data_IF_626997081824
#
_entry.id   IF_626997081824
#
_cell.length_a   1.000
_cell.length_b   1.000
_cell.length_c   1.000
_cell.angle_alpha   90.00
_cell.angle_beta   90.00
_cell.angle_gamma   90.00
#
_symmetry.space_group_name_H-M   'P 1'
#
loop_
_entity.id
_entity.type
_entity.pdbx_description
1 polymer ?
#
# COMPACT_ATOMS: atom_id res chain seq x y z
N UNK A 1 54.91 -14.40 -9.09
CA UNK A 1 53.52 -14.05 -7.68
C UNK A 1 52.53 -14.39 -8.64
N UNK A 2 51.79 -15.63 -8.49
CA UNK A 2 50.85 -16.25 -9.01
C UNK A 2 49.86 -15.71 -8.31
N UNK A 3 48.89 -14.74 -9.29
CA UNK A 3 47.34 -14.70 -8.80
C UNK A 3 46.41 -15.26 -8.73
N UNK A 4 45.97 -15.87 -7.25
CA UNK A 4 44.92 -16.94 -7.36
C UNK A 4 43.35 -16.19 -7.68
N UNK A 5 42.68 -17.36 -8.34
CA UNK A 5 41.77 -16.79 -9.45
C UNK A 5 40.29 -16.58 -7.81
N UNK A 6 39.90 -15.32 -7.92
CA UNK A 6 38.71 -15.13 -7.17
C UNK A 6 37.36 -15.86 -7.35
N UNK A 7 36.90 -16.45 -6.76
CA UNK A 7 35.87 -17.56 -6.94
C UNK A 7 34.30 -16.69 -7.33
N UNK A 8 33.71 -16.97 -8.30
CA UNK A 8 32.33 -16.49 -8.54
C UNK A 8 31.21 -16.40 -7.87
N UNK A 9 30.51 -15.14 -8.24
CA UNK A 9 29.34 -14.80 -6.93
C UNK A 9 28.24 -15.93 -7.15
N UNK A 10 27.64 -16.26 -5.73
CA UNK A 10 26.70 -17.16 -5.56
C UNK A 10 25.79 -16.38 -5.46
N UNK A 11 25.11 -16.64 -6.08
CA UNK A 11 23.42 -16.25 -6.05
C UNK A 11 22.52 -16.79 -4.48
N UNK A 12 22.32 -15.95 -3.93
CA UNK A 12 21.95 -16.64 -2.59
C UNK A 12 20.55 -16.45 -2.65
N UNK A 13 19.62 -16.28 -3.01
CA UNK A 13 18.00 -16.66 -3.63
C UNK A 13 17.77 -17.16 -4.30
N UNK A 14 16.69 -18.13 -4.80
CA UNK A 14 16.00 -19.24 -5.63
C UNK A 14 15.27 -18.16 -6.27
N UNK A 15 15.35 -18.54 -7.82
CA UNK A 15 14.94 -17.64 -8.66
C UNK A 15 13.43 -17.69 -8.69
N UNK A 16 12.75 -16.89 -8.49
CA UNK A 16 10.89 -17.15 -8.31
C UNK A 16 10.39 -16.89 -9.58
N UNK A 17 9.77 -17.71 -9.78
CA UNK A 17 8.74 -17.76 -11.44
C UNK A 17 8.17 -16.68 -10.88
N UNK A 18 8.29 -15.32 -11.86
CA UNK A 18 7.35 -14.59 -12.31
C UNK A 18 6.56 -15.00 -13.48
N UNK A 19 4.91 -14.90 -13.06
CA UNK A 19 4.00 -15.47 -14.39
C UNK A 19 4.51 -15.09 -15.56
N UNK A 20 3.85 -15.92 -16.35
CA UNK A 20 3.89 -15.65 -17.63
C UNK A 20 4.34 -14.26 -18.41
N UNK A 21 5.13 -14.08 -19.08
CA UNK A 21 5.56 -12.03 -19.50
C UNK A 21 4.04 -11.84 -20.33
N UNK A 22 3.44 -10.79 -20.24
CA UNK A 22 2.01 -10.67 -20.90
C UNK A 22 0.75 -10.88 -20.47
N UNK A 23 1.21 -11.29 -19.34
CA UNK A 23 -0.32 -11.22 -18.72
C UNK A 23 -0.99 -9.55 -18.37
N UNK A 24 -1.84 -9.24 -18.75
CA UNK A 24 -2.42 -7.68 -18.74
C UNK A 24 -2.95 -8.04 -17.63
N UNK A 25 -2.06 -6.50 -16.64
CA UNK A 25 -3.39 -6.01 -15.72
C UNK A 25 -4.59 -6.43 -15.20
N UNK A 26 -4.95 -6.63 -14.18
CA UNK A 26 -6.84 -7.05 -14.25
C UNK A 26 -7.30 -5.68 -13.89
N UNK A 27 -8.71 -5.51 -14.82
CA UNK A 27 -9.16 -4.26 -14.74
C UNK A 27 -9.60 -3.89 -13.20
N UNK A 28 -10.19 -2.92 -13.35
CA UNK A 28 -11.24 -2.61 -11.94
C UNK A 28 -11.98 -3.10 -11.61
N UNK A 29 -12.73 -4.22 -12.51
CA UNK A 29 -14.00 -4.72 -12.21
C UNK A 29 -13.86 -6.27 -11.91
N UNK A 30 -13.09 -7.02 -12.49
CA UNK A 30 -12.15 -8.28 -12.70
C UNK A 30 -12.02 -8.40 -10.59
N UNK A 31 -11.59 -7.07 -10.40
CA UNK A 31 -11.14 -7.10 -9.55
C UNK A 31 -11.69 -6.78 -8.41
N UNK A 32 -12.50 -6.38 -8.37
CA UNK A 32 -13.78 -6.09 -7.95
C UNK A 32 -14.41 -7.46 -7.45
N UNK A 33 -15.19 -7.96 -8.69
CA UNK A 33 -15.35 -9.34 -8.75
C UNK A 33 -14.35 -10.72 -7.97
N UNK A 34 -13.52 -10.16 -8.46
CA UNK A 34 -12.51 -11.44 -7.19
C UNK A 34 -12.85 -11.17 -5.69
N UNK A 35 -12.87 -9.72 -5.10
CA UNK A 35 -13.02 -9.11 -3.85
C UNK A 35 -14.66 -9.99 -3.25
N UNK A 36 -14.99 -9.63 -4.14
CA UNK A 36 -16.63 -10.03 -4.23
C UNK A 36 -16.88 -11.75 -3.65
N UNK A 37 -16.20 -12.35 -4.51
CA UNK A 37 -15.84 -13.94 -4.31
C UNK A 37 -15.13 -14.24 -2.70
N UNK A 38 -14.60 -13.23 -2.59
CA UNK A 38 -13.32 -14.01 -1.59
C UNK A 38 -13.99 -13.31 -0.52
N UNK A 39 -14.14 -11.90 0.03
CA UNK A 39 -14.11 -11.32 0.70
C UNK A 39 -15.65 -12.01 2.46
N UNK A 40 -15.60 -12.39 3.04
CA UNK A 40 -16.95 -12.68 4.02
C UNK A 40 -17.98 -12.15 3.54
N UNK A 41 -19.44 -12.77 4.25
CA UNK A 41 -20.28 -12.13 3.70
C UNK A 41 -21.00 -10.69 4.33
N UNK A 42 -20.38 -10.36 5.33
CA UNK A 42 -20.88 -9.12 6.12
C UNK A 42 -19.56 -8.09 5.58
N UNK A 43 -18.50 -8.30 4.53
CA UNK A 43 -16.94 -7.27 4.56
C UNK A 43 -18.08 -5.92 3.80
N UNK A 44 -17.69 -4.84 3.58
CA UNK A 44 -17.69 -4.10 3.07
C UNK A 44 -17.40 -4.08 1.53
N UNK A 45 -18.11 -3.97 0.51
CA UNK A 45 -17.09 -4.33 -0.44
C UNK A 45 -16.99 -2.80 -1.45
N UNK A 46 -16.08 -2.93 -2.60
CA UNK A 46 -15.74 -1.68 -3.64
C UNK A 46 -16.90 -1.70 -4.41
N UNK A 47 -17.82 -2.39 -5.25
CA UNK A 47 -18.73 -1.94 -5.51
C UNK A 47 -19.59 -1.32 -4.80
N UNK A 48 -20.24 -0.25 -5.64
CA UNK A 48 -21.50 0.66 -4.71
C UNK A 48 -20.99 1.22 -3.06
N UNK A 49 -19.85 1.33 -2.69
CA UNK A 49 -19.73 1.94 -1.68
C UNK A 49 -19.28 3.02 -1.72
N UNK A 50 -19.81 3.70 -0.81
CA UNK A 50 -19.80 5.24 -0.19
C UNK A 50 -20.90 5.92 -0.97
N UNK A 51 -21.56 7.19 -0.40
CA UNK A 51 -21.85 8.17 -1.37
C UNK A 51 -20.88 8.89 -1.35
N UNK A 52 -20.33 9.67 -2.43
CA UNK A 52 -19.65 10.73 -3.06
C UNK A 52 -20.49 12.44 -3.43
N UNK A 53 -19.88 12.88 -2.44
CA UNK A 53 -20.69 14.15 -2.33
C UNK A 53 -20.50 15.02 -4.00
N UNK A 54 -19.40 13.97 -4.74
CA UNK A 54 -19.82 14.85 -5.91
C UNK A 54 -19.61 13.41 -6.96
N UNK A 55 -20.61 13.46 -7.84
CA UNK A 55 -20.59 12.13 -8.71
C UNK A 55 -18.62 12.64 -9.31
N UNK A 56 -18.65 11.21 -9.74
CA UNK A 56 -17.19 11.13 -10.13
C UNK A 56 -17.15 9.33 -11.06
N UNK A 57 -16.43 9.76 -12.31
CA UNK A 57 -16.37 8.14 -13.23
C UNK A 57 -15.42 7.49 -12.32
N UNK A 58 -16.12 6.06 -12.74
CA UNK A 58 -15.16 4.97 -11.84
C UNK A 58 -13.83 4.84 -12.77
N UNK A 59 -12.81 4.29 -11.69
CA UNK A 59 -11.43 4.31 -12.81
C UNK A 59 -11.35 3.00 -13.32
N UNK A 60 -10.67 2.85 -14.23
CA UNK A 60 -10.32 1.57 -15.46
C UNK A 60 -9.88 0.57 -14.13
N UNK A 61 -8.44 1.17 -13.32
CA UNK A 61 -8.04 -0.20 -12.42
C UNK A 61 -7.75 0.30 -11.07
N UNK A 62 -8.75 0.92 -10.49
CA UNK A 62 -8.51 1.02 -9.24
C UNK A 62 -9.58 1.48 -8.61
N UNK A 63 -10.08 0.69 -7.75
CA UNK A 63 -11.29 0.37 -7.21
C UNK A 63 -11.54 1.90 -6.31
N UNK A 64 -12.98 1.98 -5.69
CA UNK A 64 -13.36 3.46 -5.33
C UNK A 64 -12.43 3.45 -3.71
N UNK A 65 -12.34 2.14 -3.20
CA UNK A 65 -11.46 2.30 -1.92
C UNK A 65 -9.97 2.48 -1.98
N UNK A 66 -9.14 1.84 -2.93
CA UNK A 66 -8.09 2.60 -3.45
C UNK A 66 -7.97 4.09 -4.05
N UNK A 67 -8.61 4.46 -4.70
CA UNK A 67 -8.72 5.99 -4.80
C UNK A 67 -8.77 6.48 -3.57
N UNK A 68 -9.96 6.60 -2.58
CA UNK A 68 -9.82 7.39 -1.48
C UNK A 68 -8.70 7.12 -0.60
N UNK A 69 -7.75 5.95 -0.50
CA UNK A 69 -6.64 5.70 0.37
C UNK A 69 -5.68 6.61 -1.03
N UNK A 70 -5.14 6.90 -1.47
CA UNK A 70 -4.47 7.79 -2.78
C UNK A 70 -4.63 9.02 -2.25
N UNK A 71 -6.20 9.48 -2.48
CA UNK A 71 -6.17 10.88 -1.98
C UNK A 71 -5.77 11.02 -0.31
N UNK A 72 -6.15 10.21 0.91
CA UNK A 72 -5.43 10.40 2.07
C UNK A 72 -4.05 10.31 2.18
N UNK A 73 -3.30 9.78 1.86
CA UNK A 73 -2.10 9.39 1.17
C UNK A 73 -1.33 10.14 0.99
N UNK A 74 -1.64 10.76 -0.36
CA UNK A 74 -1.18 12.12 -0.94
C UNK A 74 -1.62 13.90 -0.48
N UNK A 75 -2.81 13.40 0.42
CA UNK A 75 -3.01 14.65 0.83
C UNK A 75 -2.17 15.70 2.12
N UNK A 76 -1.87 16.88 1.95
CA UNK A 76 -1.30 17.73 2.99
C UNK A 76 -1.51 17.60 4.08
N UNK A 77 -2.80 16.94 4.81
CA UNK A 77 -2.89 16.60 5.97
C UNK A 77 -2.41 15.25 6.65
N UNK A 78 -2.02 14.08 5.66
CA UNK A 78 -1.49 13.15 5.96
C UNK A 78 -0.08 13.55 6.17
N UNK A 79 0.22 14.57 5.41
CA UNK A 79 2.01 14.65 5.04
C UNK A 79 2.43 15.23 6.76
N UNK A 80 1.29 16.47 7.48
CA UNK A 80 1.73 17.38 8.74
C UNK A 80 2.09 16.32 9.57
N UNK A 81 1.34 14.71 9.50
CA UNK A 81 1.39 14.29 10.76
C UNK A 81 3.02 13.61 11.34
N UNK A 82 3.34 13.99 10.23
CA UNK A 82 5.06 13.42 9.84
C UNK A 82 5.67 14.72 11.34
N UNK A 83 5.42 16.01 11.60
CA UNK A 83 5.41 17.20 12.25
C UNK A 83 4.71 17.04 13.62
N UNK A 84 4.03 15.91 14.08
CA UNK A 84 3.05 16.07 14.69
C UNK A 84 3.25 14.72 15.70
N UNK A 85 3.80 15.23 16.97
CA UNK A 85 4.24 14.23 18.15
C UNK A 85 2.87 13.41 18.18
N UNK A 86 3.22 12.13 18.81
CA UNK A 86 2.34 10.98 19.35
C UNK A 86 2.74 11.15 21.02
N UNK A 87 1.74 11.46 21.78
CA UNK A 87 1.80 11.97 23.20
C UNK A 87 2.99 12.56 23.74
N UNK A 88 4.22 11.85 23.71
CA UNK A 88 5.73 13.08 24.16
C UNK A 88 6.21 14.36 22.92
N UNK A 89 6.30 15.50 23.97
CA UNK A 89 7.52 16.71 22.84
C UNK A 89 8.49 16.50 23.12
N UNK A 90 9.66 16.31 22.55
CA UNK A 90 11.11 16.27 22.65
C UNK A 90 11.23 16.68 20.99
N UNK A 91 11.51 17.75 21.15
CA UNK A 91 12.00 18.39 19.95
C UNK A 91 13.51 18.11 19.07
N UNK A 92 14.19 17.51 20.53
CA UNK A 92 15.50 16.86 19.94
C UNK A 92 16.25 15.69 19.82
N UNK A 93 14.22 14.51 19.80
CA UNK A 93 14.78 13.54 19.75
C UNK A 93 14.12 12.83 18.68
N UNK A 94 14.51 12.61 17.52
CA UNK A 94 14.02 12.23 16.42
C UNK A 94 13.45 10.44 16.56
N UNK A 95 13.85 9.74 17.56
CA UNK A 95 13.16 8.37 17.76
C UNK A 95 11.79 8.33 18.29
N UNK A 96 11.28 9.52 18.68
CA UNK A 96 10.11 9.66 19.21
C UNK A 96 8.93 8.71 18.16
N UNK A 97 7.97 8.65 18.85
CA UNK A 97 7.14 8.24 17.79
C UNK A 97 6.29 9.33 17.30
N UNK A 98 5.85 9.61 15.88
CA UNK A 98 4.74 11.00 15.21
C UNK A 98 3.38 10.38 15.24
N UNK A 99 2.87 11.34 14.98
CA UNK A 99 1.06 10.83 14.44
C UNK A 99 1.36 9.98 13.43
N UNK A 100 2.47 10.21 12.54
CA UNK A 100 2.14 9.59 11.10
C UNK A 100 2.82 8.17 11.59
N UNK A 101 3.85 8.26 12.25
CA UNK A 101 4.33 6.46 12.52
C UNK A 101 2.82 5.48 12.95
N UNK A 102 2.21 6.42 14.22
CA UNK A 102 2.09 5.33 14.97
C UNK A 102 0.21 5.18 13.65
N UNK A 103 -0.08 5.86 12.64
CA UNK A 103 -0.70 5.92 11.97
C UNK A 103 -0.72 4.88 11.16
N UNK A 104 0.71 4.60 10.53
CA UNK A 104 1.42 3.53 9.77
C UNK A 104 0.63 2.06 10.63
N UNK A 105 1.39 2.43 11.85
CA UNK A 105 1.47 0.42 13.01
C UNK A 105 0.27 0.57 12.96
N UNK A 106 -0.77 1.49 12.97
CA UNK A 106 -2.53 1.01 13.35
C UNK A 106 -2.79 0.68 12.06
N UNK A 107 -2.53 1.01 10.94
CA UNK A 107 -3.11 0.41 9.78
C UNK A 107 -2.31 -0.69 9.16
N UNK A 108 -1.51 -1.72 9.96
CA UNK A 108 -0.24 -2.29 9.67
C UNK A 108 -1.26 -3.75 10.67
N UNK A 109 -1.70 -3.35 11.80
CA UNK A 109 -2.15 -4.17 12.93
C UNK A 109 -4.27 -4.41 12.38
N UNK A 110 -4.59 -3.49 11.96
CA UNK A 110 -5.74 -3.53 11.58
C UNK A 110 -6.71 -4.29 10.54
#
# INVERSE_FOLDING_TARGET
MAHDPTPAPTVAHLALEVGPPGRPLPDRTEREEREAAELAAGATRACGAGNRAIPEAPDALRTCFERDLDRIHHSKAFRRLAGKCQVFVAPEDDHLRTRLTHAIEVCQVA
#
